data_IF_736591418274
#
_entry.id   IF_736591418274
#
_cell.length_a   1.000
_cell.length_b   1.000
_cell.length_c   1.000
_cell.angle_alpha   90.00
_cell.angle_beta   90.00
_cell.angle_gamma   90.00
#
_symmetry.space_group_name_H-M   'P 1'
#
loop_
_entity.id
_entity.type
_entity.pdbx_description
1 polymer ?
#
# COMPACT_ATOMS: atom_id res chain seq x y z
N UNK A 1 -16.41 -36.86 40.88
CA UNK A 1 -15.61 -35.06 41.67
C UNK A 1 -14.28 -35.66 41.07
N UNK A 2 -13.94 -34.35 40.78
CA UNK A 2 -14.06 -33.00 41.14
C UNK A 2 -14.54 -31.70 40.60
N UNK A 3 -15.82 -30.82 40.71
CA UNK A 3 -15.62 -29.82 41.03
C UNK A 3 -15.13 -28.01 40.54
N UNK A 4 -16.24 -27.72 40.06
CA UNK A 4 -16.23 -25.92 39.83
C UNK A 4 -15.06 -25.33 39.25
N UNK A 5 -15.29 -24.63 38.17
CA UNK A 5 -15.91 -23.34 38.67
C UNK A 5 -16.35 -22.56 37.17
N UNK A 6 -17.52 -22.12 37.07
CA UNK A 6 -17.95 -21.13 36.17
C UNK A 6 -16.97 -20.06 35.42
N UNK A 7 -16.57 -19.57 34.36
CA UNK A 7 -16.46 -18.46 33.61
C UNK A 7 -18.06 -18.31 32.41
N UNK A 8 -17.83 -16.72 33.07
CA UNK A 8 -19.48 -16.40 32.23
C UNK A 8 -18.74 -15.13 31.21
N UNK A 9 -18.72 -16.19 29.84
CA UNK A 9 -18.71 -15.27 28.82
C UNK A 9 -19.22 -15.80 27.86
N UNK A 10 -20.59 -15.69 27.33
CA UNK A 10 -21.14 -16.03 26.58
C UNK A 10 -21.38 -14.93 25.36
N UNK A 11 -20.87 -16.00 24.13
CA UNK A 11 -20.89 -15.34 22.92
C UNK A 11 -19.12 -14.86 22.35
N UNK A 12 -18.61 -15.80 21.42
CA UNK A 12 -18.10 -15.37 20.32
C UNK A 12 -17.74 -16.66 19.42
N UNK A 13 -18.41 -16.99 18.84
CA UNK A 13 -17.95 -18.21 17.77
C UNK A 13 -17.03 -18.63 16.87
N UNK A 14 -16.75 -19.97 16.58
CA UNK A 14 -15.77 -20.66 16.19
C UNK A 14 -14.22 -20.55 16.32
N UNK A 15 -13.63 -21.97 17.26
CA UNK A 15 -12.41 -22.47 17.28
C UNK A 15 -12.81 -23.66 16.38
N UNK A 16 -12.21 -22.85 15.47
CA UNK A 16 -11.89 -24.46 13.75
C UNK A 16 -11.12 -23.67 13.19
N UNK A 17 -9.48 -23.63 13.39
CA UNK A 17 -8.37 -23.54 13.18
C UNK A 17 -7.17 -23.44 13.20
N UNK A 18 -6.76 -24.66 13.60
CA UNK A 18 -5.82 -25.26 14.35
C UNK A 18 -5.07 -26.21 13.77
N UNK A 19 -4.98 -26.35 11.91
CA UNK A 19 -4.52 -26.93 11.74
C UNK A 19 -3.46 -26.17 9.96
N UNK A 20 -2.90 -25.84 10.77
CA UNK A 20 -1.54 -25.17 9.77
C UNK A 20 -0.73 -26.19 9.23
N UNK A 21 -1.05 -26.14 7.93
CA UNK A 21 -0.35 -26.89 6.81
C UNK A 21 0.25 -26.11 5.77
N UNK A 22 1.57 -25.88 5.82
CA UNK A 22 2.42 -25.78 4.73
C UNK A 22 2.22 -26.40 3.36
N UNK A 23 2.45 -25.66 1.79
CA UNK A 23 2.27 -26.24 0.50
C UNK A 23 1.02 -26.17 0.25
N UNK A 24 0.44 -25.08 -0.34
CA UNK A 24 -0.13 -24.72 -1.37
C UNK A 24 -0.32 -23.62 -1.88
N UNK A 25 1.31 -23.66 -2.67
CA UNK A 25 1.55 -22.18 -3.90
C UNK A 25 0.59 -21.99 -4.46
N UNK A 26 -0.15 -21.02 -4.35
CA UNK A 26 -1.32 -20.37 -5.31
C UNK A 26 -0.90 -20.03 -6.78
N UNK A 27 -1.01 -20.50 -7.58
CA UNK A 27 -0.28 -19.65 -8.72
C UNK A 27 -1.69 -18.71 -9.14
N UNK A 28 -2.27 -18.27 -8.61
CA UNK A 28 -2.84 -17.07 -8.87
C UNK A 28 -2.10 -15.81 -9.14
N UNK A 29 -2.11 -15.18 -10.13
CA UNK A 29 -1.14 -13.95 -10.83
C UNK A 29 -1.60 -13.14 -9.04
N UNK A 30 -0.66 -12.65 -8.37
CA UNK A 30 -0.50 -12.42 -7.55
C UNK A 30 -1.33 -11.13 -7.43
N UNK A 31 -2.13 -10.57 -7.60
CA UNK A 31 -2.55 -9.11 -7.47
C UNK A 31 -2.47 -8.87 -6.23
N UNK A 32 -0.70 -8.31 -5.72
CA UNK A 32 -0.10 -7.96 -4.17
C UNK A 32 -0.69 -6.70 -4.05
N UNK A 33 -1.38 -5.91 -2.77
CA UNK A 33 -1.38 -4.74 -3.01
C UNK A 33 -0.06 -4.12 -3.25
N UNK A 34 -0.21 -3.09 -3.98
CA UNK A 34 0.46 -1.96 -4.53
C UNK A 34 0.78 -1.52 -3.22
N UNK A 35 2.06 -1.13 -2.36
CA UNK A 35 2.28 -0.90 -1.24
C UNK A 35 2.30 0.57 -1.68
N UNK A 36 2.14 1.76 -0.51
CA UNK A 36 2.30 2.86 -0.51
C UNK A 36 4.14 3.24 -0.76
N UNK A 37 4.65 2.90 0.33
CA UNK A 37 5.95 2.70 0.05
C UNK A 37 6.84 2.34 -1.14
N UNK A 38 6.16 1.29 -1.98
CA UNK A 38 6.62 0.71 -2.97
C UNK A 38 6.81 1.46 -4.31
N UNK A 39 5.53 2.28 -4.38
CA UNK A 39 5.13 3.23 -5.49
C UNK A 39 5.94 4.19 -5.01
N UNK A 40 6.06 4.98 -4.07
CA UNK A 40 7.00 6.18 -3.95
C UNK A 40 8.39 6.06 -3.85
N UNK A 41 8.69 5.01 -3.54
CA UNK A 41 10.15 4.28 -4.44
C UNK A 41 10.30 4.32 -5.49
N UNK A 42 9.77 3.75 -6.41
CA UNK A 42 9.38 3.84 -7.83
C UNK A 42 9.46 5.06 -8.51
N UNK A 43 8.59 5.83 -7.84
CA UNK A 43 8.49 7.46 -8.54
C UNK A 43 9.72 8.17 -8.15
N UNK A 44 10.21 8.23 -7.00
CA UNK A 44 10.85 8.78 -6.32
C UNK A 44 12.58 8.67 -7.27
N UNK A 45 12.67 7.05 -7.92
CA UNK A 45 13.63 6.72 -8.68
C UNK A 45 13.56 7.10 -10.02
N UNK A 46 12.68 7.55 -11.11
CA UNK A 46 11.84 7.96 -11.82
C UNK A 46 12.24 9.37 -11.94
N UNK A 47 11.60 10.13 -10.84
CA UNK A 47 12.16 11.67 -10.91
C UNK A 47 13.61 12.12 -10.48
N UNK A 48 14.40 11.34 -10.10
CA UNK A 48 15.67 11.35 -9.69
C UNK A 48 16.38 11.37 -11.29
N UNK A 49 15.87 10.11 -11.85
CA UNK A 49 16.16 9.88 -13.09
C UNK A 49 16.19 10.96 -14.01
N UNK A 50 15.39 11.76 -14.15
CA UNK A 50 14.39 13.06 -14.58
C UNK A 50 15.30 14.17 -14.21
N UNK A 51 16.26 14.28 -13.13
CA UNK A 51 16.94 14.99 -12.54
C UNK A 51 15.58 16.20 -12.22
N UNK A 52 14.54 15.83 -11.04
CA UNK A 52 14.28 16.73 -10.61
C UNK A 52 14.64 17.42 -9.27
N UNK A 53 14.25 18.61 -8.90
CA UNK A 53 15.45 19.00 -7.33
C UNK A 53 15.18 18.42 -6.50
N UNK A 54 13.82 17.87 -6.23
CA UNK A 54 13.17 17.36 -4.80
C UNK A 54 12.31 15.97 -5.52
N UNK A 55 12.88 14.90 -5.98
CA UNK A 55 12.43 13.60 -6.68
C UNK A 55 11.14 13.35 -5.01
N UNK A 56 11.93 13.01 -4.02
CA UNK A 56 11.33 12.54 -2.99
C UNK A 56 9.88 13.48 -2.42
N UNK A 57 10.49 14.81 -2.13
CA UNK A 57 9.13 15.92 -2.00
C UNK A 57 8.21 15.65 -3.44
N UNK A 58 8.61 16.04 -4.34
CA UNK A 58 7.55 15.65 -5.84
C UNK A 58 6.50 14.30 -5.77
N UNK A 59 7.46 13.76 -5.39
CA UNK A 59 6.45 11.58 -5.63
C UNK A 59 5.50 12.12 -4.21
N UNK A 60 5.47 12.67 -3.02
CA UNK A 60 5.18 12.45 -1.84
C UNK A 60 3.74 13.47 -2.31
N UNK A 61 4.18 14.62 -2.67
CA UNK A 61 2.84 15.65 -3.01
C UNK A 61 2.23 15.09 -4.68
N UNK A 62 2.85 14.36 -5.57
CA UNK A 62 1.73 13.81 -6.23
C UNK A 62 0.91 12.59 -5.71
N UNK A 63 1.55 11.82 -4.46
CA UNK A 63 0.94 11.12 -3.96
C UNK A 63 -0.96 11.40 -3.33
N UNK A 64 -0.11 12.37 -2.32
CA UNK A 64 -1.16 13.50 -1.75
C UNK A 64 -2.47 13.56 -2.79
N UNK A 65 -1.79 14.21 -3.64
CA UNK A 65 -2.73 14.50 -4.65
C UNK A 65 -3.55 14.13 -5.09
N UNK A 66 -2.99 12.63 -5.55
CA UNK A 66 -4.16 11.25 -5.76
C UNK A 66 -5.23 10.64 -4.83
N UNK A 67 -4.76 10.74 -3.46
CA UNK A 67 -5.20 10.21 -2.32
C UNK A 67 -6.02 11.38 -1.96
N UNK A 68 -5.70 12.53 -2.02
CA UNK A 68 -6.54 14.04 -1.85
C UNK A 68 -6.09 14.58 0.06
N UNK A 69 -4.94 13.62 0.19
CA UNK A 69 -4.28 13.62 1.96
C UNK A 69 -3.22 14.44 1.72
N UNK A 70 -3.34 15.65 2.40
CA UNK A 70 -1.79 15.99 3.23
C UNK A 70 -0.71 15.54 3.33
N UNK A 71 0.46 15.45 3.09
CA UNK A 71 2.16 15.21 3.60
C UNK A 71 1.88 14.67 5.03
N UNK A 72 1.56 15.64 5.58
CA UNK A 72 1.44 15.06 7.04
C UNK A 72 1.04 13.92 7.14
N UNK A 73 -0.41 13.49 6.77
CA UNK A 73 -1.13 12.57 7.00
C UNK A 73 -0.88 11.08 5.94
N UNK A 74 -0.09 11.49 5.24
CA UNK A 74 0.30 10.23 3.87
C UNK A 74 1.72 9.66 4.64
N UNK A 75 2.09 10.21 5.65
CA UNK A 75 2.83 8.98 6.81
C UNK A 75 2.58 7.82 7.31
N UNK A 76 1.12 8.29 7.72
CA UNK A 76 0.74 7.43 8.29
C UNK A 76 -0.04 6.13 7.63
N UNK A 77 -0.18 5.65 6.53
CA UNK A 77 -0.98 5.44 5.30
C UNK A 77 0.72 5.11 4.41
N UNK A 78 1.94 4.86 4.92
CA UNK A 78 3.26 4.14 4.10
C UNK A 78 3.05 2.83 4.16
N UNK A 79 2.30 1.88 5.25
CA UNK A 79 1.82 0.71 4.96
C UNK A 79 0.85 0.37 4.53
N UNK A 80 -0.19 1.10 4.35
CA UNK A 80 -1.27 0.87 3.55
C UNK A 80 -1.22 0.07 2.49
N UNK A 81 -2.32 -0.63 1.92
CA UNK A 81 -2.30 -0.77 0.83
C UNK A 81 -2.65 0.25 -0.49
N UNK A 82 -2.17 0.37 -1.61
CA UNK A 82 -2.96 1.17 -2.63
C UNK A 82 -3.84 0.34 -3.48
N UNK A 83 -4.88 0.87 -3.64
CA UNK A 83 -5.68 0.49 -4.75
C UNK A 83 -5.27 0.34 -6.07
N UNK A 84 -5.24 -0.71 -6.76
CA UNK A 84 -4.73 -0.74 -8.16
C UNK A 84 -5.04 0.74 -8.94
N UNK A 85 -6.52 1.01 -9.19
CA UNK A 85 -6.82 2.50 -10.31
C UNK A 85 -6.19 3.87 -9.54
N UNK A 86 -5.78 3.80 -8.17
CA UNK A 86 -5.21 4.70 -7.81
C UNK A 86 -3.57 4.81 -8.01
N UNK A 87 -3.19 3.72 -8.09
CA UNK A 87 -1.55 3.61 -8.63
C UNK A 87 -1.35 3.67 -9.65
N UNK A 88 -2.43 3.21 -10.47
CA UNK A 88 -2.03 3.45 -12.27
C UNK A 88 -2.24 5.29 -12.04
N UNK A 89 -3.49 6.16 -11.08
CA UNK A 89 -3.25 7.54 -11.17
C UNK A 89 -2.00 8.26 -11.15
N UNK A 90 -1.57 7.76 -10.00
CA UNK A 90 -0.38 7.59 -9.57
C UNK A 90 1.14 7.56 -10.52
N UNK A 91 1.22 6.85 -11.17
CA UNK A 91 1.81 6.47 -12.25
C UNK A 91 1.98 7.45 -13.28
N UNK A 92 0.60 7.29 -13.63
CA UNK A 92 0.80 8.14 -14.63
C UNK A 92 0.95 10.40 -14.37
N UNK A 93 1.00 10.18 -13.07
CA UNK A 93 1.31 11.46 -12.55
C UNK A 93 2.69 11.81 -12.91
N UNK A 94 3.10 11.07 -11.90
CA UNK A 94 4.62 10.92 -11.85
C UNK A 94 5.93 10.59 -13.53
N UNK A 95 4.81 10.34 -14.02
CA UNK A 95 5.41 9.73 -15.76
C UNK A 95 5.34 11.04 -16.42
N UNK A 96 4.27 12.09 -16.04
CA UNK A 96 4.04 13.57 -16.35
C UNK A 96 5.09 14.53 -16.03
N UNK A 97 5.74 13.84 -15.03
CA UNK A 97 6.49 14.97 -14.41
C UNK A 97 7.98 14.75 -14.33
N UNK A 98 8.38 13.35 -14.82
CA UNK A 98 9.62 13.01 -15.42
C UNK A 98 10.04 13.05 -16.10
N UNK A 99 9.03 13.13 -17.41
CA UNK A 99 9.20 13.69 -18.64
C UNK A 99 10.17 14.84 -18.79
N UNK A 100 9.61 16.13 -18.44
CA UNK A 100 10.29 17.17 -18.04
C UNK A 100 9.85 18.33 -19.65
N UNK A 101 9.16 17.76 -20.63
CA UNK A 101 9.20 18.24 -22.02
C UNK A 101 8.27 18.23 -22.40
N UNK A 102 7.39 18.72 -23.35
CA UNK A 102 6.07 19.21 -23.79
C UNK A 102 5.09 17.63 -24.26
N UNK A 103 4.01 17.64 -23.82
CA UNK A 103 3.24 16.49 -24.17
C UNK A 103 3.35 16.84 -25.85
N UNK A 104 4.50 15.45 -26.68
CA UNK A 104 3.79 15.40 -28.34
C UNK A 104 2.52 14.96 -28.29
#
# INVERSE_FOLDING_TARGET
>A
MPLSTSWPYKNRPNASSWLKRPDTVDLSVSSQPLQVADTLQWATRLLTAAGVDSPRLDAELLLGQVLGCDRARLRAFWADDLSAPTARRYAALVQRRAQREPVA
#
